data_IF_346117040217
#
_entry.id   IF_346117040217
#
_cell.length_a   1.000
_cell.length_b   1.000
_cell.length_c   1.000
_cell.angle_alpha   90.00
_cell.angle_beta   90.00
_cell.angle_gamma   90.00
#
_symmetry.space_group_name_H-M   'P 1'
#
loop_
_entity.id
_entity.type
_entity.pdbx_description
1 polymer ?
#
# COMPACT_ATOMS: atom_id res chain seq x y z
N UNK A 1 -81.09 -27.72 -9.62
CA UNK A 1 -80.01 -28.52 -9.82
C UNK A 1 -79.08 -28.11 -11.41
N UNK A 2 -79.88 -28.41 -12.40
CA UNK A 2 -78.88 -28.68 -13.62
C UNK A 2 -78.22 -26.76 -14.18
N UNK A 3 -78.89 -26.14 -13.58
CA UNK A 3 -77.83 -24.78 -13.49
C UNK A 3 -76.75 -24.71 -12.98
N UNK A 4 -76.99 -24.76 -11.66
CA UNK A 4 -75.71 -24.61 -10.61
C UNK A 4 -74.73 -25.19 -11.20
N UNK A 5 -75.08 -26.91 -11.08
CA UNK A 5 -74.14 -27.72 -11.96
C UNK A 5 -73.00 -26.95 -13.03
N UNK A 6 -73.99 -26.21 -13.97
CA UNK A 6 -73.16 -25.81 -15.30
C UNK A 6 -72.52 -24.54 -14.81
N UNK A 7 -72.83 -23.87 -13.81
CA UNK A 7 -72.18 -22.67 -12.89
C UNK A 7 -71.09 -22.76 -12.27
N UNK A 8 -71.21 -23.67 -11.39
CA UNK A 8 -69.69 -24.84 -10.45
C UNK A 8 -68.51 -24.95 -11.56
N UNK A 9 -69.25 -25.87 -12.75
CA UNK A 9 -68.38 -26.20 -13.83
C UNK A 9 -67.33 -24.98 -14.96
N UNK A 10 -68.48 -24.36 -14.73
CA UNK A 10 -67.67 -22.97 -15.44
C UNK A 10 -67.33 -21.92 -14.50
N UNK A 11 -66.83 -21.83 -13.19
CA UNK A 11 -65.85 -21.40 -12.39
C UNK A 11 -64.61 -22.14 -12.29
N UNK A 12 -64.76 -23.51 -11.79
CA UNK A 12 -63.87 -24.81 -11.76
C UNK A 12 -62.81 -24.39 -13.22
N UNK A 13 -63.54 -24.34 -14.26
CA UNK A 13 -62.59 -24.11 -15.29
C UNK A 13 -62.07 -22.88 -15.28
N UNK A 14 -62.76 -21.55 -14.86
CA UNK A 14 -62.07 -20.43 -15.10
C UNK A 14 -60.62 -20.46 -14.19
N UNK A 15 -60.94 -21.16 -12.98
CA UNK A 15 -60.07 -21.36 -11.91
C UNK A 15 -58.59 -22.33 -12.44
N UNK A 16 -58.81 -23.26 -13.58
CA UNK A 16 -58.63 -24.05 -13.99
C UNK A 16 -57.13 -22.98 -15.17
N UNK A 17 -57.83 -22.36 -15.93
CA UNK A 17 -57.19 -21.58 -16.88
C UNK A 17 -56.27 -20.73 -16.44
N UNK A 18 -57.13 -19.80 -15.23
CA UNK A 18 -55.78 -19.27 -14.43
C UNK A 18 -54.75 -19.26 -14.24
N UNK A 19 -54.81 -20.45 -13.17
CA UNK A 19 -53.50 -21.29 -12.57
C UNK A 19 -52.94 -21.90 -13.74
N UNK A 20 -53.35 -22.34 -14.82
CA UNK A 20 -52.46 -22.91 -16.08
C UNK A 20 -51.66 -21.62 -16.82
N UNK A 21 -52.79 -20.47 -16.38
CA UNK A 21 -51.63 -19.34 -16.95
C UNK A 21 -50.60 -19.23 -16.40
N UNK A 22 -51.08 -18.52 -15.02
CA UNK A 22 -50.33 -18.44 -13.69
C UNK A 22 -49.04 -18.91 -14.21
N UNK A 23 -48.99 -20.81 -14.37
CA UNK A 23 -47.90 -21.50 -14.01
C UNK A 23 -47.23 -21.40 -15.21
N UNK A 24 -47.88 -21.02 -16.99
CA UNK A 24 -46.61 -20.87 -17.42
C UNK A 24 -45.99 -19.70 -17.71
N UNK A 25 -47.27 -18.47 -17.23
CA UNK A 25 -46.00 -17.21 -17.20
C UNK A 25 -44.95 -17.28 -15.89
N UNK A 26 -45.19 -18.33 -14.55
CA UNK A 26 -43.95 -18.94 -13.95
C UNK A 26 -42.79 -19.04 -14.21
N UNK A 27 -42.96 -20.26 -15.25
CA UNK A 27 -42.27 -21.11 -16.06
C UNK A 27 -41.15 -20.09 -17.28
N UNK A 28 -41.79 -19.13 -17.39
CA UNK A 28 -41.44 -17.99 -18.85
C UNK A 28 -40.23 -17.27 -18.06
N UNK A 29 -41.20 -16.70 -16.76
CA UNK A 29 -40.06 -15.98 -16.07
C UNK A 29 -38.87 -16.58 -15.28
N UNK A 30 -39.26 -17.81 -14.81
CA UNK A 30 -37.94 -19.02 -14.55
C UNK A 30 -36.59 -18.93 -15.71
N UNK A 31 -37.31 -19.52 -17.01
CA UNK A 31 -36.38 -19.71 -17.75
C UNK A 31 -35.46 -18.21 -17.95
N UNK A 32 -36.42 -17.11 -18.47
CA UNK A 32 -35.40 -15.80 -18.44
C UNK A 32 -34.33 -15.44 -16.79
N UNK A 33 -34.69 -15.64 -16.24
CA UNK A 33 -33.84 -15.88 -14.94
C UNK A 33 -32.64 -16.62 -15.21
N UNK A 34 -33.01 -17.97 -15.16
CA UNK A 34 -32.00 -19.30 -15.62
C UNK A 34 -30.87 -18.43 -16.33
N UNK A 35 -31.26 -18.11 -17.41
CA UNK A 35 -30.81 -18.04 -19.04
C UNK A 35 -29.70 -16.42 -18.44
N UNK A 36 -30.36 -15.62 -17.70
CA UNK A 36 -29.46 -14.21 -17.09
C UNK A 36 -28.57 -14.45 -15.69
N UNK A 37 -28.65 -15.43 -15.33
CA UNK A 37 -27.95 -16.29 -13.82
C UNK A 37 -26.50 -16.88 -14.68
N UNK A 38 -27.14 -17.98 -16.15
CA UNK A 38 -25.91 -18.29 -16.45
C UNK A 38 -25.42 -17.22 -17.02
N UNK A 39 -25.30 -15.99 -18.18
CA UNK A 39 -24.28 -15.29 -18.27
C UNK A 39 -23.89 -14.42 -17.77
N UNK A 40 -24.56 -14.38 -15.92
CA UNK A 40 -23.83 -13.47 -14.80
C UNK A 40 -22.93 -14.21 -14.48
N UNK A 41 -22.94 -15.88 -14.49
CA UNK A 41 -21.83 -16.73 -14.02
C UNK A 41 -20.51 -16.47 -14.72
N UNK A 42 -20.67 -16.67 -16.53
CA UNK A 42 -19.75 -16.62 -17.22
C UNK A 42 -19.29 -15.44 -17.14
N UNK A 43 -19.86 -14.01 -16.91
CA UNK A 43 -19.40 -12.76 -17.03
C UNK A 43 -18.10 -12.43 -15.19
N UNK A 44 -18.75 -13.50 -14.46
CA UNK A 44 -18.26 -13.46 -13.18
C UNK A 44 -16.67 -14.44 -13.35
N UNK A 45 -17.30 -15.41 -14.06
CA UNK A 45 -15.95 -16.11 -14.26
C UNK A 45 -15.03 -15.88 -14.94
N UNK A 46 -15.10 -15.15 -15.62
CA UNK A 46 -13.75 -14.14 -16.70
C UNK A 46 -13.77 -12.50 -16.24
N UNK A 47 -14.07 -12.08 -15.55
CA UNK A 47 -13.83 -11.21 -14.60
C UNK A 47 -13.16 -11.13 -13.49
N UNK A 48 -13.42 -12.74 -12.94
CA UNK A 48 -12.60 -13.01 -11.46
C UNK A 48 -10.86 -13.16 -11.01
N UNK A 49 -10.39 -13.13 -12.46
CA UNK A 49 -8.94 -12.91 -12.66
C UNK A 49 -8.09 -11.33 -12.23
N UNK A 50 -9.22 -10.51 -13.02
CA UNK A 50 -8.99 -9.40 -13.00
C UNK A 50 -9.35 -8.70 -11.56
N UNK A 51 -10.60 -9.57 -11.14
CA UNK A 51 -10.89 -8.85 -9.38
C UNK A 51 -10.00 -9.61 -8.48
N UNK A 52 -9.31 -11.16 -8.74
CA UNK A 52 -8.16 -10.97 -7.75
C UNK A 52 -6.61 -10.46 -7.47
N UNK A 53 -6.62 -9.92 -9.10
CA UNK A 53 -5.35 -9.20 -9.02
C UNK A 53 -5.60 -7.69 -8.38
N UNK A 54 -6.66 -7.15 -8.63
CA UNK A 54 -7.43 -5.53 -7.89
C UNK A 54 -6.89 -5.77 -6.67
N UNK A 55 -7.75 -6.82 -6.02
CA UNK A 55 -7.86 -7.33 -5.05
C UNK A 55 -6.23 -7.52 -4.01
N UNK A 56 -5.37 -8.37 -4.69
CA UNK A 56 -4.19 -8.41 -4.00
C UNK A 56 -3.58 -7.20 -4.30
N UNK A 57 -3.01 -6.37 -5.44
CA UNK A 57 -3.07 -5.20 -5.60
C UNK A 57 -3.60 -4.57 -4.69
N UNK A 58 -4.46 -4.39 -4.13
CA UNK A 58 -5.19 -3.26 -3.19
C UNK A 58 -5.27 -4.01 -1.55
N UNK A 59 -4.05 -4.79 -1.14
CA UNK A 59 -4.18 -5.49 -0.22
C UNK A 59 -5.48 -6.15 0.80
N UNK A 60 -6.32 -6.41 -0.54
CA UNK A 60 -7.47 -7.14 -0.16
C UNK A 60 -7.81 -8.43 0.56
N UNK A 61 -8.53 -9.00 0.62
CA UNK A 61 -8.80 -10.75 1.58
C UNK A 61 -7.81 -11.83 1.16
N UNK A 62 -7.53 -11.25 -0.25
CA UNK A 62 -6.46 -12.68 -0.75
C UNK A 62 -4.99 -12.42 -0.36
N UNK A 63 -4.38 -10.93 -0.09
CA UNK A 63 -3.23 -10.39 0.39
C UNK A 63 -2.66 -10.63 1.69
N UNK A 64 -1.70 -11.80 1.74
CA UNK A 64 -0.71 -12.33 3.08
C UNK A 64 -0.24 -11.23 3.74
N UNK A 65 0.50 -10.14 2.64
CA UNK A 65 0.90 -8.99 3.38
C UNK A 65 0.21 -8.02 3.84
N UNK A 66 -0.81 -8.10 3.48
CA UNK A 66 -1.90 -6.94 3.13
C UNK A 66 -1.64 -5.45 3.03
N UNK A 67 -0.60 -5.32 2.20
CA UNK A 67 -0.06 -4.20 2.28
C UNK A 67 -0.44 -4.10 0.74
N UNK A 68 -0.97 -2.84 -0.02
CA UNK A 68 -0.92 -2.48 -1.05
C UNK A 68 0.47 -1.86 -2.31
N UNK A 69 0.60 -2.95 -3.31
CA UNK A 69 1.11 -2.81 -4.22
C UNK A 69 2.11 -1.82 -4.77
N UNK A 70 1.31 -0.67 -4.02
CA UNK A 70 1.98 1.25 -4.76
C UNK A 70 2.89 1.48 -2.97
N UNK A 71 2.64 1.01 -1.70
CA UNK A 71 3.07 0.80 -0.62
C UNK A 71 4.49 -0.21 -0.69
N UNK A 72 3.86 -0.91 -1.32
CA UNK A 72 5.20 -2.06 -1.38
C UNK A 72 6.21 -1.87 -2.30
N UNK A 73 6.21 -0.98 -3.53
CA UNK A 73 7.13 -0.02 -3.97
C UNK A 73 7.87 0.80 -3.44
N UNK A 74 6.94 1.54 -2.82
CA UNK A 74 7.35 2.75 -2.10
C UNK A 74 8.12 2.17 -1.19
N UNK A 75 8.06 1.74 -0.43
CA UNK A 75 8.89 0.98 0.49
C UNK A 75 10.37 0.29 -0.12
N UNK A 76 9.96 -0.86 -0.84
CA UNK A 76 11.22 -1.03 -1.45
C UNK A 76 12.35 0.29 -2.16
N UNK A 77 11.75 1.19 -2.43
CA UNK A 77 12.48 2.61 -2.79
C UNK A 77 13.08 3.03 -1.84
N UNK A 78 12.24 3.43 -1.03
CA UNK A 78 13.04 3.69 0.68
C UNK A 78 14.25 2.82 1.11
N UNK A 79 13.84 1.53 1.35
CA UNK A 79 15.26 0.91 1.68
C UNK A 79 16.26 0.98 0.88
N UNK A 80 16.24 0.86 -0.59
CA UNK A 80 17.01 1.09 -1.06
C UNK A 80 17.95 2.96 -0.43
N UNK A 81 16.92 3.76 -0.61
CA UNK A 81 17.58 5.38 -0.34
C UNK A 81 18.24 4.77 0.77
N UNK A 82 17.71 4.10 2.23
CA UNK A 82 18.47 3.95 2.98
C UNK A 82 20.04 3.03 2.75
N UNK A 83 19.96 2.62 2.15
CA UNK A 83 21.22 1.60 1.81
C UNK A 83 22.38 2.28 1.32
N UNK A 84 22.20 3.67 0.84
CA UNK A 84 22.90 4.60 -0.08
C UNK A 84 23.18 5.18 1.10
N UNK A 85 22.33 6.06 1.48
CA UNK A 85 22.45 6.95 2.95
C UNK A 85 23.33 6.45 4.01
N UNK A 86 23.24 4.91 3.65
CA UNK A 86 24.29 4.21 5.47
C UNK A 86 25.58 4.48 4.84
N UNK A 87 25.99 3.71 3.42
CA UNK A 87 27.37 4.01 2.77
C UNK A 87 27.99 4.99 2.74
N UNK A 88 27.22 6.67 2.87
CA UNK A 88 27.42 7.73 3.11
C UNK A 88 28.16 8.13 4.62
N UNK A 89 26.52 7.87 5.13
CA UNK A 89 26.55 7.87 6.30
C UNK A 89 27.57 7.66 7.70
N UNK A 90 27.87 6.17 6.78
CA UNK A 90 29.46 5.12 7.33
C UNK A 90 30.62 6.21 7.66
N UNK A 91 30.66 7.31 6.48
CA UNK A 91 31.98 8.18 6.85
C UNK A 91 31.73 9.36 7.21
N UNK A 92 30.63 9.84 7.82
CA UNK A 92 30.64 11.26 8.01
C UNK A 92 30.54 10.98 9.13
N UNK A 93 29.78 10.00 9.89
CA UNK A 93 29.29 9.38 11.29
C UNK A 93 30.72 8.22 12.07
N UNK A 94 31.66 8.04 11.23
CA UNK A 94 32.49 6.82 11.52
C UNK A 94 31.70 5.67 12.02
N UNK A 95 30.68 5.51 11.33
CA UNK A 95 30.03 4.18 12.06
C UNK A 95 28.89 4.21 12.60
N UNK A 96 29.27 5.51 13.33
CA UNK A 96 28.44 5.67 15.03
C UNK A 96 26.41 5.03 14.52
N UNK A 97 26.60 5.89 13.73
CA UNK A 97 24.92 6.03 12.94
C UNK A 97 25.27 5.30 11.87
N UNK A 98 23.17 4.28 11.61
CA UNK A 98 23.16 3.74 11.23
C UNK A 98 21.23 4.27 10.68
N UNK A 99 20.44 4.22 9.72
CA UNK A 99 19.54 4.47 9.40
C UNK A 99 18.78 3.13 9.03
N UNK A 100 17.39 2.93 9.32
CA UNK A 100 16.77 1.95 9.38
C UNK A 100 15.12 2.03 9.15
N UNK A 101 14.66 1.49 8.81
CA UNK A 101 13.09 1.66 7.87
C UNK A 101 12.90 0.69 9.67
N UNK A 102 11.20 1.79 9.77
CA UNK A 102 10.29 1.54 11.02
C UNK A 102 8.82 1.13 10.79
N UNK A 103 8.50 -0.26 10.93
CA UNK A 103 7.24 -0.40 10.55
C UNK A 103 6.28 0.08 11.83
N UNK A 104 6.80 0.48 13.11
CA UNK A 104 5.98 1.35 14.05
C UNK A 104 5.28 2.02 14.42
N UNK A 105 4.26 2.18 14.81
CA UNK A 105 3.69 3.74 14.75
C UNK A 105 4.42 4.33 15.66
N UNK A 106 5.02 5.68 15.26
CA UNK A 106 4.97 6.83 15.78
C UNK A 106 4.12 7.18 16.93
N UNK A 107 4.60 7.30 18.56
CA UNK A 107 3.45 7.63 19.35
C UNK A 107 3.07 8.99 18.63
N UNK A 108 1.59 9.00 18.90
CA UNK A 108 0.68 10.41 18.57
C UNK A 108 0.41 10.29 17.12
N UNK A 109 0.56 9.38 16.03
CA UNK A 109 0.25 9.41 14.60
C UNK A 109 -0.85 9.15 14.49
N UNK A 110 -2.16 9.96 14.18
CA UNK A 110 -3.33 9.04 13.60
C UNK A 110 -3.19 7.91 12.11
N UNK A 111 -2.07 8.51 11.67
CA UNK A 111 -1.70 7.52 10.24
C UNK A 111 -1.94 6.07 10.23
N UNK A 112 -2.13 5.94 9.27
CA UNK A 112 -2.23 4.00 8.87
C UNK A 112 -0.88 3.39 8.89
N UNK A 113 -0.66 2.88 9.52
CA UNK A 113 0.76 1.98 8.99
C UNK A 113 1.03 1.86 8.00
N UNK A 114 2.42 3.13 7.36
CA UNK A 114 2.47 2.72 6.16
C UNK A 114 3.94 2.06 5.68
N UNK A 115 4.41 1.82 6.76
CA UNK A 115 6.00 1.05 7.31
C UNK A 115 7.22 1.79 6.53
N UNK A 116 6.34 3.29 6.38
CA UNK A 116 7.70 4.30 6.06
C UNK A 116 8.35 5.36 7.34
N UNK A 117 8.00 4.81 8.71
CA UNK A 117 8.77 5.09 9.92
C UNK A 117 10.40 5.25 9.64
N UNK A 118 10.89 6.36 10.07
CA UNK A 118 12.55 6.55 10.00
C UNK A 118 13.17 6.33 11.64
N UNK A 119 13.76 5.29 11.30
CA UNK A 119 14.86 5.31 13.23
C UNK A 119 16.02 4.96 12.65
N UNK A 120 16.73 5.62 13.94
CA UNK A 120 18.19 5.86 13.64
C UNK A 120 18.67 4.95 14.53
N UNK A 121 19.77 4.19 14.65
CA UNK A 121 20.34 3.42 15.31
C UNK A 121 22.12 3.91 15.33
N UNK A 122 21.81 4.20 17.21
CA UNK A 122 23.31 4.65 17.55
C UNK A 122 24.10 3.76 18.58
N UNK A 123 25.35 3.27 17.34
CA UNK A 123 26.34 2.65 17.78
C UNK A 123 26.75 2.61 19.05
N UNK A 124 27.12 3.55 19.51
CA UNK A 124 27.78 3.97 20.56
C UNK A 124 27.08 4.37 22.00
N UNK A 125 25.70 4.02 21.59
CA UNK A 125 24.86 3.53 22.83
C UNK A 125 24.89 2.07 23.13
N UNK A 126 24.79 1.96 24.43
CA UNK A 126 24.92 0.27 25.34
C UNK A 126 23.80 -0.58 24.42
N UNK A 127 24.17 -2.01 24.00
CA UNK A 127 24.05 -2.65 23.14
C UNK A 127 22.38 -2.98 23.19
N UNK A 128 21.83 -2.55 24.32
CA UNK A 128 20.37 -3.07 24.30
C UNK A 128 19.27 -2.16 23.86
N UNK A 129 17.99 -2.32 24.20
CA UNK A 129 17.21 -1.10 22.98
C UNK A 129 17.22 0.10 23.36
N UNK A 130 18.00 0.74 23.82
CA UNK A 130 18.46 2.08 23.88
C UNK A 130 19.23 2.42 22.48
N UNK A 131 19.78 2.19 21.42
CA UNK A 131 20.41 2.00 20.52
C UNK A 131 19.50 2.85 19.19
N UNK A 132 18.00 2.59 19.47
CA UNK A 132 17.22 2.80 18.48
C UNK A 132 16.50 4.11 19.10
N UNK A 133 16.56 5.42 18.07
CA UNK A 133 16.55 6.68 18.04
C UNK A 133 14.82 7.42 17.56
N UNK A 134 14.43 8.09 17.66
CA UNK A 134 13.85 9.16 17.04
C UNK A 134 14.75 10.19 16.41
N UNK A 135 14.55 10.04 14.61
CA UNK A 135 15.09 11.30 14.10
C UNK A 135 15.24 12.59 14.58
N UNK A 136 14.01 12.69 15.45
CA UNK A 136 13.69 13.91 16.00
C UNK A 136 14.29 14.35 17.50
N UNK A 137 15.19 13.52 18.12
CA UNK A 137 16.22 13.57 19.22
C UNK A 137 18.00 13.52 18.46
N UNK A 138 18.20 13.43 17.69
CA UNK A 138 19.33 14.25 17.09
C UNK A 138 19.05 15.42 17.33
N UNK A 139 20.80 15.47 17.62
CA UNK A 139 21.35 17.48 17.37
C UNK A 139 21.15 17.61 16.25
N UNK A 140 21.22 19.31 16.44
CA UNK A 140 21.35 20.39 15.16
C UNK A 140 22.01 19.47 14.00
N UNK A 141 23.72 19.35 14.26
CA UNK A 141 24.45 19.09 13.42
C UNK A 141 24.11 17.69 12.99
N UNK A 142 24.23 16.30 13.69
CA UNK A 142 23.48 15.06 13.47
C UNK A 142 22.50 14.83 12.46
N UNK A 143 21.17 16.30 12.76
CA UNK A 143 20.37 16.00 11.75
C UNK A 143 20.89 16.88 10.60
N UNK A 144 21.61 17.16 10.09
CA UNK A 144 21.88 18.27 9.73
C UNK A 144 22.56 16.65 8.19
N UNK A 145 24.06 16.10 9.47
CA UNK A 145 24.54 15.07 8.11
C UNK A 145 24.07 14.01 7.94
N UNK A 146 22.58 13.57 8.56
CA UNK A 146 21.48 12.67 8.27
C UNK A 146 21.05 12.82 7.25
N UNK A 147 20.40 14.29 7.33
CA UNK A 147 19.79 14.74 6.31
C UNK A 147 20.09 14.94 4.78
N UNK A 148 21.83 15.64 4.45
CA UNK A 148 22.23 15.56 3.81
C UNK A 148 22.55 13.98 3.09
N UNK A 149 23.04 12.97 4.03
CA UNK A 149 22.95 11.77 3.54
C UNK A 149 21.76 11.02 2.62
N UNK A 150 20.73 11.34 3.23
CA UNK A 150 19.23 11.03 3.09
C UNK A 150 19.03 11.58 1.60
N UNK A 151 19.39 13.17 1.11
CA UNK A 151 19.29 13.72 0.02
C UNK A 151 20.50 13.22 -1.27
N UNK A 152 21.74 13.07 -0.51
CA UNK A 152 22.62 12.25 -1.84
C UNK A 152 21.63 10.94 -1.93
N UNK A 153 21.57 10.39 -1.01
CA UNK A 153 21.27 9.02 -1.05
C UNK A 153 19.42 9.17 -2.35
N UNK A 154 18.74 9.96 -2.05
CA UNK A 154 17.93 9.68 -2.73
C UNK A 154 18.17 10.24 -4.48
N UNK A 155 19.04 11.27 -4.79
CA UNK A 155 19.37 11.76 -6.02
C UNK A 155 19.88 10.80 -6.69
N UNK A 156 20.83 9.60 -6.14
CA UNK A 156 21.59 8.52 -6.75
C UNK A 156 20.30 7.72 -6.90
N UNK A 157 19.48 7.05 -6.57
CA UNK A 157 18.55 6.43 -6.55
C UNK A 157 17.61 6.99 -7.80
N UNK A 158 17.13 8.23 -7.86
CA UNK A 158 16.39 9.15 -8.66
C UNK A 158 17.76 9.15 -10.32
N UNK A 159 18.69 9.20 -10.23
CA UNK A 159 19.91 9.57 -11.29
C UNK A 159 19.72 7.84 -12.19
N UNK A 160 19.93 6.81 -11.24
CA UNK A 160 19.78 5.21 -11.20
C UNK A 160 18.47 4.79 -12.20
N UNK A 161 17.22 5.53 -12.02
CA UNK A 161 16.17 4.91 -12.59
C UNK A 161 16.20 5.65 -13.89
N UNK A 162 16.54 7.15 -14.23
CA UNK A 162 16.12 7.87 -15.12
C UNK A 162 17.56 8.34 -15.98
N UNK A 163 17.81 6.82 -16.49
CA UNK A 163 19.09 6.44 -17.54
C UNK A 163 20.18 7.31 -17.11
N UNK A 164 20.68 7.81 -15.83
CA UNK A 164 21.80 8.43 -15.33
C UNK A 164 21.63 10.08 -16.12
N UNK A 165 20.66 10.94 -15.79
CA UNK A 165 21.02 12.28 -15.39
C UNK A 165 21.55 12.45 -14.55
N UNK A 166 22.86 13.00 -14.46
CA UNK A 166 23.57 13.54 -13.84
C UNK A 166 23.22 14.95 -12.73
N UNK A 167 23.04 14.67 -11.82
CA UNK A 167 22.98 15.81 -11.04
C UNK A 167 24.34 16.33 -10.35
N UNK A 168 24.20 17.38 -11.37
CA UNK A 168 26.24 17.76 -11.27
C UNK A 168 26.45 19.03 -10.23
N UNK A 169 25.45 19.47 -9.73
CA UNK A 169 25.29 20.35 -8.55
C UNK A 169 23.99 20.44 -7.55
N UNK A 170 24.52 20.77 -6.14
CA UNK A 170 23.72 20.07 -5.15
C UNK A 170 24.37 21.72 -4.54
N UNK A 171 22.66 22.39 -4.31
CA UNK A 171 22.89 23.65 -3.62
C UNK A 171 22.44 23.61 -2.14
N UNK A 172 23.63 23.69 -1.11
CA UNK A 172 22.61 23.41 0.48
C UNK A 172 22.76 25.38 1.28
N UNK A 173 21.56 25.59 0.98
CA UNK A 173 21.67 26.85 1.91
C UNK A 173 22.36 26.94 3.38
N UNK A 174 22.19 26.40 4.25
CA UNK A 174 22.12 26.24 5.48
C UNK A 174 22.73 24.93 6.22
N UNK A 175 23.22 24.79 7.52
CA UNK A 175 23.55 23.77 7.85
C UNK A 175 24.58 23.56 8.14
N UNK A 176 25.89 24.06 7.46
CA UNK A 176 27.16 23.76 8.37
C UNK A 176 27.49 23.88 9.18
N UNK A 177 27.20 25.36 9.70
CA UNK A 177 27.22 25.98 10.76
C UNK A 177 26.90 25.37 11.70
N UNK A 178 25.86 24.23 11.54
CA UNK A 178 26.07 23.46 13.28
C UNK A 178 26.61 22.61 13.33
N UNK A 179 27.90 22.10 12.46
CA UNK A 179 29.32 21.08 12.38
C UNK A 179 30.27 21.46 13.00
N UNK A 180 31.22 21.01 14.10
CA UNK A 180 32.41 20.98 14.18
C UNK A 180 33.12 20.65 13.03
N UNK A 181 34.24 21.34 13.08
CA UNK A 181 35.48 21.52 12.23
C UNK A 181 35.89 19.85 11.69
N UNK A 182 36.07 19.52 12.69
CA UNK A 182 36.14 17.57 12.17
C UNK A 182 35.01 16.86 11.66
N UNK A 183 34.00 16.96 11.69
CA UNK A 183 32.81 16.78 10.87
C UNK A 183 32.83 17.58 10.06
N UNK A 184 32.49 18.58 9.84
CA UNK A 184 33.26 19.21 8.41
C UNK A 184 33.77 18.97 7.31
N UNK A 185 35.18 18.66 8.02
CA UNK A 185 35.74 17.89 6.66
C UNK A 185 35.93 16.41 6.23
N UNK A 186 35.12 15.66 7.21
CA UNK A 186 34.60 14.69 6.69
C UNK A 186 33.35 14.56 5.81
N UNK A 187 32.14 15.75 5.98
CA UNK A 187 31.08 15.92 5.08
C UNK A 187 31.80 16.42 3.60
N UNK A 188 32.76 17.22 3.78
CA UNK A 188 33.39 17.62 2.24
C UNK A 188 34.34 16.60 1.68
N UNK A 189 35.07 15.33 2.61
CA UNK A 189 35.54 14.74 1.86
C UNK A 189 35.11 13.93 0.89
#
# INVERSE_FOLDING_TARGET
LARESAEVARKAQRQADLAQERSSNGRSQLAILSDREAVWAQQRDAASPILRLANLANAGSDSITRIPLATFVVRHRFEQILDRANERLAGISLGRYQLARSDEKERGSREIKTGLGLIVIDRDGEIDDAAKRSPRSLSGGETFYVSLALALALADVVRAENGGITLETLLIDEGFGSLDDSTLDLVMA
#
